data_IF_684169452151
#
_entry.id   IF_684169452151
#
_cell.length_a   1.000
_cell.length_b   1.000
_cell.length_c   1.000
_cell.angle_alpha   90.00
_cell.angle_beta   90.00
_cell.angle_gamma   90.00
#
_symmetry.space_group_name_H-M   'P 1'
#
loop_
_entity.id
_entity.type
_entity.pdbx_description
1 polymer ?
#
# COMPACT_ATOMS: atom_id res chain seq x y z
N UNK A 1 15.92 -24.04 35.37
CA UNK A 1 15.58 -23.37 33.83
C UNK A 1 15.11 -24.76 32.98
N UNK A 2 15.34 -26.16 32.99
CA UNK A 2 14.81 -27.08 31.80
C UNK A 2 12.86 -27.23 32.51
N UNK A 3 13.30 -26.88 33.68
CA UNK A 3 11.76 -27.26 33.98
C UNK A 3 10.51 -26.09 33.99
N UNK A 4 11.22 -25.42 33.78
CA UNK A 4 10.57 -23.62 33.81
C UNK A 4 10.22 -23.39 32.32
N UNK A 5 11.25 -23.58 31.33
CA UNK A 5 10.93 -23.60 30.43
C UNK A 5 9.76 -24.82 29.34
N UNK A 6 10.06 -25.89 30.00
CA UNK A 6 8.88 -27.24 29.76
C UNK A 6 7.89 -26.36 30.32
N UNK A 7 7.42 -25.47 31.59
CA UNK A 7 6.48 -25.07 31.88
C UNK A 7 5.58 -24.19 30.85
N UNK A 8 6.65 -22.90 30.41
CA UNK A 8 6.07 -21.73 29.62
C UNK A 8 5.33 -22.23 28.20
N UNK A 9 6.51 -23.91 27.60
CA UNK A 9 5.79 -24.25 26.60
C UNK A 9 4.18 -25.28 26.65
N UNK A 10 4.28 -25.64 27.85
CA UNK A 10 2.81 -26.08 28.20
C UNK A 10 1.57 -24.97 28.24
N UNK A 11 1.75 -23.78 29.17
CA UNK A 11 1.31 -22.93 29.01
C UNK A 11 1.71 -21.98 27.85
N UNK A 12 1.98 -21.91 26.49
CA UNK A 12 1.62 -21.42 25.63
C UNK A 12 0.92 -21.70 24.37
N UNK A 13 -0.27 -21.54 24.28
CA UNK A 13 -1.34 -21.68 22.86
C UNK A 13 -0.68 -21.53 21.56
N UNK A 14 -0.19 -22.24 21.04
CA UNK A 14 -0.12 -22.26 19.84
C UNK A 14 -1.28 -22.37 18.84
N UNK A 15 -1.54 -21.39 18.04
CA UNK A 15 -2.53 -21.07 16.54
C UNK A 15 -1.59 -21.19 15.64
N UNK A 16 -2.45 -21.56 14.57
CA UNK A 16 -1.77 -21.61 13.02
C UNK A 16 -3.09 -21.15 12.32
N UNK A 17 -3.03 -20.04 11.78
CA UNK A 17 -3.67 -19.32 10.94
C UNK A 17 -3.27 -19.97 9.12
N UNK A 18 -4.40 -20.45 8.93
CA UNK A 18 -4.32 -21.10 7.50
C UNK A 18 -5.35 -20.65 6.32
N UNK A 19 -4.97 -19.97 5.41
CA UNK A 19 -5.91 -19.56 4.06
C UNK A 19 -4.94 -18.69 3.19
N UNK A 20 -6.09 -18.99 1.72
CA UNK A 20 -5.53 -18.37 0.78
C UNK A 20 -4.35 -16.68 1.03
N UNK A 21 -3.43 -16.76 -0.38
CA UNK A 21 -2.97 -15.38 -0.21
C UNK A 21 -4.18 -14.30 -0.27
N UNK A 22 -3.55 -13.22 0.85
CA UNK A 22 -4.45 -11.96 0.86
C UNK A 22 -5.59 -11.77 2.00
N UNK A 23 -6.12 -13.70 2.22
CA UNK A 23 -7.09 -13.96 3.13
C UNK A 23 -7.46 -12.90 4.61
N UNK A 24 -6.38 -12.09 5.05
CA UNK A 24 -6.51 -11.07 6.32
C UNK A 24 -5.76 -11.68 7.15
N UNK A 25 -5.34 -12.87 7.11
CA UNK A 25 -4.20 -13.91 7.97
C UNK A 25 -2.88 -12.87 9.07
N UNK A 26 -2.48 -11.75 8.10
CA UNK A 26 -1.50 -10.71 8.97
C UNK A 26 -2.29 -9.53 9.39
N UNK A 27 -3.69 -9.48 8.90
CA UNK A 27 -4.04 -8.53 9.59
C UNK A 27 -4.58 -9.01 11.54
N UNK A 28 -5.15 -10.72 11.32
CA UNK A 28 -5.21 -11.18 12.57
C UNK A 28 -3.85 -11.25 13.30
N UNK A 29 -2.91 -11.79 13.06
CA UNK A 29 -2.09 -11.22 13.88
C UNK A 29 -1.42 -10.11 14.52
N UNK A 30 -2.11 -8.67 13.60
CA UNK A 30 -1.60 -7.53 13.72
C UNK A 30 -2.60 -6.83 14.71
N UNK A 31 -3.93 -7.33 14.91
CA UNK A 31 -5.28 -6.98 15.85
C UNK A 31 -4.59 -7.59 17.58
N UNK A 32 -4.11 -8.97 17.25
CA UNK A 32 -3.29 -9.80 18.28
C UNK A 32 -2.52 -9.02 19.19
N UNK A 33 -1.20 -8.21 17.96
CA UNK A 33 0.07 -7.55 18.42
C UNK A 33 -0.88 -6.35 19.66
N UNK A 34 -1.93 -5.38 18.72
CA UNK A 34 -2.43 -4.13 19.19
C UNK A 34 -2.92 -4.63 20.28
N UNK A 35 -4.19 -5.51 20.61
CA UNK A 35 -4.46 -5.76 21.77
C UNK A 35 -3.56 -6.15 23.38
N UNK A 36 -2.77 -7.00 22.96
CA UNK A 36 -1.87 -7.61 23.87
C UNK A 36 -0.57 -7.43 24.41
N UNK A 37 0.26 -6.25 23.23
CA UNK A 37 1.76 -6.42 23.33
C UNK A 37 1.35 -4.54 23.28
N UNK A 38 2.07 -3.87 24.06
CA UNK A 38 2.10 -2.56 24.59
C UNK A 38 2.45 -1.62 22.95
N UNK A 39 1.36 -1.07 22.29
CA UNK A 39 1.53 -1.19 20.96
C UNK A 39 2.59 -0.94 20.04
N UNK A 40 2.94 0.49 19.54
CA UNK A 40 3.68 0.41 18.06
C UNK A 40 4.99 1.22 18.71
N UNK A 41 5.68 1.01 18.25
CA UNK A 41 6.99 1.46 18.98
C UNK A 41 7.45 3.24 18.28
N UNK A 42 7.99 3.87 18.79
CA UNK A 42 8.26 5.28 18.13
C UNK A 42 9.09 5.28 16.68
N UNK A 43 10.03 3.87 16.74
CA UNK A 43 10.02 3.55 15.68
C UNK A 43 9.77 2.93 14.64
N UNK A 44 9.37 2.36 15.14
CA UNK A 44 7.93 1.58 14.21
C UNK A 44 6.57 2.41 13.37
N UNK A 45 6.89 3.31 14.72
CA UNK A 45 5.50 4.12 13.79
C UNK A 45 6.59 4.81 12.66
N UNK A 46 7.74 5.56 12.85
CA UNK A 46 8.43 5.94 11.53
C UNK A 46 8.71 5.41 10.29
N UNK A 47 9.03 4.13 10.74
CA UNK A 47 8.87 2.80 9.53
C UNK A 47 7.91 2.52 9.15
N UNK A 48 6.76 2.27 9.29
CA UNK A 48 4.91 2.41 8.89
C UNK A 48 4.55 3.73 8.23
N UNK A 49 5.22 4.99 8.81
CA UNK A 49 5.33 6.43 7.93
C UNK A 49 5.92 5.91 6.82
N UNK A 50 7.28 5.65 6.45
CA UNK A 50 8.05 5.19 5.32
C UNK A 50 7.11 4.19 4.13
N UNK A 51 6.20 3.04 4.96
CA UNK A 51 5.89 1.90 3.94
C UNK A 51 4.15 2.91 3.37
N UNK A 52 3.68 3.19 4.35
CA UNK A 52 2.20 4.62 3.59
C UNK A 52 2.84 5.35 2.83
N UNK A 53 3.91 6.19 2.36
CA UNK A 53 4.43 6.91 1.32
C UNK A 53 4.74 6.04 0.32
N UNK A 54 5.51 5.27 0.60
CA UNK A 54 6.07 3.86 -0.23
C UNK A 54 4.48 3.74 -1.18
N UNK A 55 3.52 3.33 0.02
CA UNK A 55 2.09 2.20 -0.86
C UNK A 55 1.66 3.44 -1.87
N UNK A 56 1.50 4.89 -1.24
CA UNK A 56 0.58 5.62 -1.86
C UNK A 56 1.38 5.67 -3.41
N UNK A 57 2.63 5.88 -3.62
CA UNK A 57 3.73 5.72 -4.14
C UNK A 57 3.64 4.94 -5.62
N UNK A 58 3.30 3.53 -4.91
CA UNK A 58 3.41 1.97 -5.94
C UNK A 58 1.92 2.36 -6.49
N UNK A 59 0.56 2.95 -5.48
CA UNK A 59 -0.58 2.85 -5.91
C UNK A 59 -1.01 3.87 -6.90
N UNK A 60 -0.29 5.03 -6.85
CA UNK A 60 -0.70 6.19 -8.04
C UNK A 60 0.02 5.55 -9.65
N UNK A 61 1.58 5.06 -9.19
CA UNK A 61 2.12 4.68 -10.25
C UNK A 61 1.26 3.38 -10.91
N UNK A 62 0.96 2.09 -10.56
CA UNK A 62 -0.18 1.57 -10.79
C UNK A 62 -0.98 1.81 -11.75
N UNK A 63 -1.98 2.51 -11.12
CA UNK A 63 -3.07 3.23 -12.05
C UNK A 63 -3.12 4.34 -13.34
N UNK A 64 -1.91 4.88 -13.14
CA UNK A 64 -1.25 5.64 -14.19
C UNK A 64 -0.85 5.16 -14.99
N UNK A 65 0.17 3.77 -14.69
CA UNK A 65 0.23 3.02 -16.04
C UNK A 65 -1.00 2.10 -16.38
N UNK A 66 -1.93 1.52 -15.62
CA UNK A 66 -3.01 1.07 -15.79
C UNK A 66 -3.90 1.55 -16.49
N UNK A 67 -4.16 2.81 -16.59
CA UNK A 67 -4.69 3.89 -17.86
C UNK A 67 -4.14 3.55 -19.20
N UNK A 68 -3.02 3.28 -19.38
CA UNK A 68 -2.75 3.18 -20.61
C UNK A 68 -2.80 1.22 -21.23
N UNK A 69 -3.09 0.19 -20.19
CA UNK A 69 -3.09 -0.81 -20.52
C UNK A 69 -4.82 -1.58 -20.32
N UNK A 70 -5.06 -1.05 -19.27
CA UNK A 70 -7.07 -1.55 -19.79
C UNK A 70 -7.31 -1.00 -21.34
N UNK A 71 -8.40 -2.00 -21.21
CA UNK A 71 -9.15 -2.02 -22.71
C UNK A 71 -10.55 -1.90 -22.54
N UNK A 72 -11.14 -0.68 -22.67
CA UNK A 72 -10.71 0.19 -23.27
C UNK A 72 -10.15 1.42 -22.86
N UNK A 73 -8.61 1.84 -23.12
CA UNK A 73 -7.67 2.65 -22.24
C UNK A 73 -8.30 4.09 -22.05
N UNK A 74 -7.94 4.39 -20.71
CA UNK A 74 -8.41 5.51 -20.23
C UNK A 74 -8.02 6.66 -20.24
N UNK A 75 -7.88 7.88 -21.00
CA UNK A 75 -7.40 8.84 -21.39
C UNK A 75 -7.50 9.76 -20.14
N UNK A 76 -6.44 10.95 -19.91
CA UNK A 76 -6.56 11.71 -18.38
C UNK A 76 -7.42 13.15 -19.21
N UNK A 77 -8.67 13.01 -18.14
CA UNK A 77 -9.79 13.98 -18.27
C UNK A 77 -8.58 15.81 -18.62
N UNK A 78 -8.39 15.79 -18.29
CA UNK A 78 -7.47 17.09 -18.38
C UNK A 78 -5.87 17.00 -18.52
N UNK A 79 -5.73 16.97 -20.05
CA UNK A 79 -4.59 17.33 -20.60
C UNK A 79 -3.44 17.85 -20.11
N UNK A 80 -3.53 18.61 -19.29
CA UNK A 80 -2.62 19.69 -18.34
C UNK A 80 -2.44 18.49 -17.26
N UNK A 81 -2.86 17.64 -17.30
CA UNK A 81 -2.13 16.22 -16.32
C UNK A 81 -1.10 15.53 -16.91
N UNK A 82 -1.00 15.58 -18.03
CA UNK A 82 -0.14 14.82 -18.87
C UNK A 82 1.59 14.77 -18.00
N UNK A 83 1.99 16.05 -18.04
CA UNK A 83 3.13 16.31 -17.72
C UNK A 83 3.24 15.54 -16.17
N UNK A 84 2.09 15.71 -15.31
CA UNK A 84 2.12 14.99 -14.25
C UNK A 84 2.49 13.48 -14.27
N UNK A 85 1.58 12.83 -15.28
CA UNK A 85 1.86 11.39 -15.37
C UNK A 85 2.72 11.02 -15.92
N UNK A 86 3.72 12.04 -16.88
CA UNK A 86 4.96 11.82 -17.04
C UNK A 86 5.98 11.67 -16.10
N UNK A 87 6.18 12.56 -14.97
CA UNK A 87 6.26 12.38 -13.53
C UNK A 87 6.43 11.42 -12.71
N UNK A 88 5.20 10.83 -12.78
CA UNK A 88 4.83 9.50 -11.85
C UNK A 88 5.56 8.48 -12.60
N UNK A 89 5.58 8.08 -13.55
CA UNK A 89 6.37 7.39 -14.51
C UNK A 89 7.51 7.28 -14.42
N UNK A 90 7.99 8.43 -14.40
CA UNK A 90 9.42 8.70 -14.25
C UNK A 90 10.41 8.10 -13.18
N UNK A 91 9.50 8.57 -12.12
CA UNK A 91 9.71 7.96 -10.35
C UNK A 91 9.53 6.46 -9.88
N UNK A 92 8.81 6.19 -11.06
CA UNK A 92 8.37 4.38 -10.35
C UNK A 92 9.75 3.48 -10.86
N UNK A 93 10.70 3.86 -11.12
CA UNK A 93 12.16 2.56 -10.77
C UNK A 93 12.69 3.28 -9.79
N UNK A 94 12.43 4.26 -9.61
CA UNK A 94 13.14 4.96 -8.17
C UNK A 94 13.08 4.13 -6.44
N UNK A 95 14.12 3.62 -6.16
CA UNK A 95 13.23 3.02 -5.06
C UNK A 95 13.95 3.60 -4.08
N UNK A 96 14.87 4.28 -3.93
CA UNK A 96 15.22 5.57 -2.35
C UNK A 96 14.27 6.97 -2.94
N UNK A 97 13.49 7.13 -3.29
CA UNK A 97 12.68 8.47 -3.70
C UNK A 97 12.72 9.30 -2.17
N UNK A 98 12.86 10.51 -2.66
CA UNK A 98 12.10 11.49 -1.14
C UNK A 98 11.00 12.11 -1.58
N UNK A 99 10.13 11.99 -0.65
CA UNK A 99 8.46 12.13 -0.80
C UNK A 99 8.79 13.61 -0.33
N UNK A 100 9.05 14.40 -1.39
CA UNK A 100 8.77 16.05 -1.40
C UNK A 100 7.53 16.52 -1.87
N UNK A 101 6.90 17.48 -1.22
CA UNK A 101 5.29 17.89 -1.20
C UNK A 101 5.08 18.22 -2.73
N UNK A 102 5.65 18.57 -3.61
CA UNK A 102 5.88 18.20 -4.95
C UNK A 102 5.50 17.18 -5.80
N UNK A 103 6.10 16.14 -5.21
CA UNK A 103 5.30 14.72 -5.60
C UNK A 103 3.79 14.72 -5.06
N UNK A 104 3.62 15.28 -3.94
CA UNK A 104 2.14 15.04 -3.09
C UNK A 104 1.06 15.95 -3.97
N UNK A 105 2.06 17.17 -4.50
CA UNK A 105 1.17 18.29 -5.27
C UNK A 105 0.39 17.00 -6.30
N UNK A 106 1.25 16.40 -7.66
CA UNK A 106 1.25 15.93 -8.02
C UNK A 106 0.06 14.95 -8.39
N UNK A 107 0.51 14.08 -7.28
CA UNK A 107 -0.61 12.74 -6.90
C UNK A 107 -2.10 13.37 -6.75
N UNK A 108 -2.15 14.35 -5.64
CA UNK A 108 -3.16 14.87 -5.86
C UNK A 108 -4.00 15.15 -6.61
N UNK A 109 -3.23 16.48 -7.53
CA UNK A 109 -4.07 16.52 -9.02
C UNK A 109 -4.25 15.74 -9.64
N UNK A 110 -3.37 14.49 -9.99
CA UNK A 110 -3.81 13.24 -10.97
C UNK A 110 -4.82 12.68 -10.11
N UNK A 111 -5.16 12.51 -9.05
CA UNK A 111 -6.25 11.81 -8.07
C UNK A 111 -7.56 12.48 -8.34
N UNK A 112 -7.27 13.88 -8.59
CA UNK A 112 -8.42 14.76 -9.12
C UNK A 112 -9.15 14.43 -10.14
N UNK A 113 -8.74 13.64 -10.89
CA UNK A 113 -8.58 13.81 -12.59
C UNK A 113 -9.52 12.74 -12.88
N UNK A 114 -10.99 13.22 -13.73
CA UNK A 114 -12.14 12.26 -13.71
C UNK A 114 -11.15 10.93 -14.39
N UNK A 115 -10.70 10.55 -15.29
CA UNK A 115 -9.94 9.83 -15.99
C UNK A 115 -9.18 8.78 -14.85
N UNK A 116 -8.19 9.27 -14.14
CA UNK A 116 -7.62 8.87 -12.81
C UNK A 116 -8.41 8.29 -12.30
N UNK A 117 -9.47 8.75 -11.42
CA UNK A 117 -11.04 8.26 -10.61
C UNK A 117 -12.23 7.02 -11.68
N UNK A 118 -11.62 7.07 -12.93
CA UNK A 118 -12.53 5.98 -13.62
C UNK A 118 -11.74 4.95 -14.28
N UNK A 119 -10.25 4.98 -14.24
CA UNK A 119 -9.42 3.98 -14.05
C UNK A 119 -9.13 3.46 -12.53
N UNK A 120 -9.59 3.81 -11.44
CA UNK A 120 -9.76 3.55 -10.59
C UNK A 120 -10.48 2.73 -10.19
N UNK A 121 -11.92 3.28 -10.47
CA UNK A 121 -13.06 2.42 -10.71
C UNK A 121 -12.98 0.91 -10.97
N UNK A 122 -12.35 0.82 -12.02
CA UNK A 122 -11.56 -0.54 -12.87
C UNK A 122 -10.76 -1.12 -12.27
N UNK A 123 -9.75 -0.61 -10.94
CA UNK A 123 -8.97 -1.12 -10.36
C UNK A 123 -8.97 -2.92 -10.43
N UNK A 124 -10.16 -3.90 -10.48
CA UNK A 124 -10.73 -5.00 -10.66
C UNK A 124 -9.94 -5.84 -12.02
N UNK A 125 -9.50 -4.69 -13.08
CA UNK A 125 -8.95 -5.31 -14.10
C UNK A 125 -7.42 -5.37 -14.02
N UNK A 126 -6.77 -4.90 -12.76
CA UNK A 126 -5.25 -5.24 -12.61
C UNK A 126 -4.99 -5.17 -11.39
N UNK A 127 -3.62 -5.36 -10.76
CA UNK A 127 -3.62 -5.65 -9.54
C UNK A 127 -2.93 -4.32 -8.72
N UNK A 128 -3.95 -3.52 -8.34
CA UNK A 128 -4.07 -2.49 -7.57
C UNK A 128 -4.17 -3.31 -5.87
N UNK A 129 -3.03 -2.60 -4.70
CA UNK A 129 -2.73 -2.92 -3.65
C UNK A 129 -3.89 -2.41 -3.15
N UNK A 130 -4.50 -3.50 -1.95
CA UNK A 130 -5.51 -3.51 -1.41
C UNK A 130 -5.86 -1.96 -0.67
N UNK A 131 -4.73 -1.40 0.15
CA UNK A 131 -4.48 -0.61 1.15
C UNK A 131 -5.37 0.90 0.03
N UNK A 132 -5.54 0.98 -1.42
CA UNK A 132 -5.59 2.06 -1.88
C UNK A 132 -7.31 2.06 -2.30
N UNK A 133 -8.05 1.07 -1.55
CA UNK A 133 -9.67 0.83 -1.79
C UNK A 133 -10.13 2.27 -0.48
#
# INVERSE_FOLDING_TARGET
MLREQKRDLQQTHRLLLLGAGESGKSTIVKQMRILHVNGFNPEEKKQKILDIRKNVKDAIVTIVSAMSTIIPPVPLANPENQFRSDYIKSIAPITDFEYSQEFFDHVKKLWDDEGVKACFERSNEYQLIDCAQ
#
